data_IF_062186429582
#
_entry.id   IF_062186429582
#
_cell.length_a   1.000
_cell.length_b   1.000
_cell.length_c   1.000
_cell.angle_alpha   90.00
_cell.angle_beta   90.00
_cell.angle_gamma   90.00
#
_symmetry.space_group_name_H-M   'P 1'
#
loop_
_entity.id
_entity.type
_entity.pdbx_description
1 polymer ?
#
# COMPACT_ATOMS: atom_id res chain seq x y z
N UNK A 1 15.30 -13.33 -3.63
CA UNK A 1 14.75 -12.58 -2.77
C UNK A 1 13.55 -12.34 -2.83
N UNK A 2 12.46 -12.22 -1.88
CA UNK A 2 10.98 -11.76 -2.10
C UNK A 2 10.80 -10.47 -1.11
N UNK A 3 10.49 -9.32 -1.55
CA UNK A 3 10.79 -8.10 -0.95
C UNK A 3 9.62 -7.89 0.15
N UNK A 4 9.76 -7.49 1.17
CA UNK A 4 8.90 -7.49 2.44
C UNK A 4 8.71 -5.85 2.84
N UNK A 5 7.37 -5.41 2.88
CA UNK A 5 7.35 -3.65 3.33
C UNK A 5 6.38 -4.00 4.55
N UNK A 6 7.35 -3.27 5.86
CA UNK A 6 6.91 -3.72 7.14
C UNK A 6 6.37 -1.59 7.60
N UNK A 7 5.27 -2.45 8.12
CA UNK A 7 4.89 -1.22 9.10
C UNK A 7 5.32 -1.31 10.13
N UNK A 8 4.96 -0.47 11.47
CA UNK A 8 5.11 -0.40 12.88
C UNK A 8 4.36 -1.52 13.31
N UNK A 9 3.24 -2.86 12.72
CA UNK A 9 2.67 -3.54 13.21
C UNK A 9 2.33 -4.53 12.26
N UNK A 10 2.48 -4.52 11.18
CA UNK A 10 2.20 -5.62 10.45
C UNK A 10 3.50 -5.60 9.32
N UNK A 11 3.85 -6.76 9.01
CA UNK A 11 4.49 -7.28 7.81
C UNK A 11 3.99 -7.70 6.84
N UNK A 12 4.21 -7.44 5.14
CA UNK A 12 3.92 -7.62 3.73
C UNK A 12 4.58 -8.03 3.24
N UNK A 13 4.06 -9.64 2.46
CA UNK A 13 5.02 -9.95 1.27
C UNK A 13 4.46 -9.70 0.16
N UNK A 14 5.53 -8.78 -0.60
CA UNK A 14 5.07 -8.85 -2.04
C UNK A 14 5.29 -9.85 -3.37
N UNK A 15 4.03 -9.76 -3.56
CA UNK A 15 4.22 -10.91 -4.19
C UNK A 15 3.82 -10.55 -6.41
N UNK A 16 3.55 -9.52 -6.71
CA UNK A 16 3.64 -9.01 -7.46
C UNK A 16 3.09 -7.49 -7.76
N UNK A 17 3.07 -7.08 -8.58
CA UNK A 17 3.23 -5.44 -9.08
C UNK A 17 1.73 -4.95 -10.01
N UNK A 18 0.77 -4.49 -9.36
CA UNK A 18 -0.13 -4.84 -9.93
C UNK A 18 -0.50 -3.13 -11.44
N UNK A 19 0.49 -2.25 -10.78
CA UNK A 19 -0.06 -1.20 -11.87
C UNK A 19 1.31 0.31 -11.13
N UNK A 20 1.36 1.19 -11.93
CA UNK A 20 1.94 2.01 -11.49
C UNK A 20 0.96 3.31 -12.12
N UNK A 21 1.26 4.47 -11.24
CA UNK A 21 0.36 5.93 -11.72
C UNK A 21 1.03 6.45 -11.27
N UNK A 22 0.61 8.07 -11.99
CA UNK A 22 1.40 9.10 -10.97
C UNK A 22 1.52 9.56 -9.91
N UNK A 23 0.67 8.94 -8.98
CA UNK A 23 0.80 8.88 -7.33
C UNK A 23 2.02 7.88 -6.72
N UNK A 24 1.52 6.51 -7.54
CA UNK A 24 2.72 5.76 -7.03
C UNK A 24 2.68 4.29 -7.43
N UNK A 25 2.88 3.48 -7.06
CA UNK A 25 2.80 1.85 -7.67
C UNK A 25 1.68 1.26 -6.46
N UNK A 26 1.37 0.12 -6.98
CA UNK A 26 -0.02 -0.68 -6.31
C UNK A 26 0.81 -2.04 -6.74
N UNK A 27 1.07 -2.61 -5.38
CA UNK A 27 0.97 -3.76 -5.24
C UNK A 27 0.19 -4.87 -4.59
N UNK A 28 0.54 -6.09 -5.08
CA UNK A 28 -0.42 -7.14 -4.14
C UNK A 28 0.43 -8.15 -3.16
N UNK A 29 0.32 -8.16 -2.19
CA UNK A 29 0.47 -8.11 -1.35
C UNK A 29 -0.44 -9.48 -0.03
N UNK A 30 0.82 -10.09 0.61
CA UNK A 30 -0.48 -11.22 1.64
C UNK A 30 0.51 -10.69 2.86
N UNK A 31 -0.11 -10.58 3.91
CA UNK A 31 0.05 -10.16 5.33
C UNK A 31 0.65 -11.25 5.68
N UNK A 32 1.76 -11.22 6.46
CA UNK A 32 2.46 -12.02 6.67
C UNK A 32 1.58 -12.91 8.43
N UNK A 33 0.43 -12.41 9.00
CA UNK A 33 0.02 -12.65 9.84
C UNK A 33 -1.08 -13.20 9.89
N UNK A 34 -1.60 -12.95 8.92
CA UNK A 34 -2.93 -13.49 8.75
C UNK A 34 -3.24 -14.26 7.17
N UNK A 35 -2.11 -14.10 6.29
CA UNK A 35 -2.27 -14.65 5.13
C UNK A 35 -2.99 -13.98 4.03
N UNK A 36 -3.85 -12.57 4.33
CA UNK A 36 -4.61 -12.16 3.72
C UNK A 36 -3.68 -11.53 2.36
N UNK A 37 -4.77 -11.50 1.15
CA UNK A 37 -4.16 -10.67 0.17
C UNK A 37 -4.64 -9.82 0.31
N UNK A 38 -3.77 -8.46 -0.23
CA UNK A 38 -4.06 -7.25 -0.25
C UNK A 38 -3.68 -6.60 -1.46
N UNK A 39 -4.30 -5.32 -1.92
CA UNK A 39 -3.53 -4.37 -2.54
C UNK A 39 -2.76 -3.24 -1.35
N UNK A 40 -1.37 -2.83 -1.42
CA UNK A 40 -0.72 -1.88 -1.40
C UNK A 40 -0.07 -1.04 -2.30
N UNK A 41 -1.03 0.57 -2.44
CA UNK A 41 -0.02 1.66 -2.90
C UNK A 41 0.77 1.91 -1.93
N UNK A 42 1.80 2.11 -2.53
CA UNK A 42 3.27 2.99 -2.16
C UNK A 42 3.95 3.84 -3.32
N UNK A 43 3.10 4.75 -1.99
CA UNK A 43 3.30 6.02 -2.75
C UNK A 43 5.08 6.86 -3.38
N UNK A 44 5.27 8.02 -3.87
CA UNK A 44 6.10 8.72 -3.90
C UNK A 44 6.50 9.60 -3.28
N UNK A 45 7.73 9.80 -2.55
CA UNK A 45 8.46 10.60 -1.79
C UNK A 45 7.75 11.88 -2.35
N UNK A 46 7.38 12.75 -3.22
CA UNK A 46 7.30 13.68 -3.35
C UNK A 46 5.54 13.80 -3.66
N UNK A 47 4.93 13.04 -3.11
CA UNK A 47 3.67 12.62 -2.72
C UNK A 47 3.33 12.45 -1.15
N UNK A 48 4.18 12.55 -0.76
CA UNK A 48 3.91 12.42 0.76
C UNK A 48 3.44 13.44 1.48
N UNK A 49 3.91 14.37 0.91
CA UNK A 49 3.46 15.47 1.35
C UNK A 49 2.01 15.68 1.54
N UNK A 50 1.37 15.27 0.46
CA UNK A 50 -0.46 14.78 -0.31
C UNK A 50 -0.84 13.63 0.77
N UNK A 51 -0.35 12.61 1.22
CA UNK A 51 -0.85 11.77 1.89
C UNK A 51 -1.84 12.22 2.57
N UNK A 52 -2.04 12.79 3.37
CA UNK A 52 -3.25 13.10 4.35
C UNK A 52 -4.62 13.56 3.87
N UNK A 53 -4.51 14.61 2.58
CA UNK A 53 -5.55 14.05 1.90
C UNK A 53 -6.31 13.02 1.02
N UNK A 54 -5.41 12.32 0.63
CA UNK A 54 -5.77 10.89 -0.05
C UNK A 54 -6.35 10.17 1.29
N UNK A 55 -5.54 9.64 1.96
CA UNK A 55 -6.31 8.86 3.64
C UNK A 55 -7.57 9.67 4.18
N UNK A 56 -7.33 11.24 4.18
CA UNK A 56 -9.23 11.62 4.11
C UNK A 56 -10.10 10.98 3.34
N UNK A 57 -9.86 11.22 2.08
CA UNK A 57 -11.07 11.00 0.93
C UNK A 57 -11.60 9.20 1.01
N UNK A 58 -10.10 8.29 1.47
CA UNK A 58 -10.31 7.36 1.73
C UNK A 58 -11.05 6.82 2.75
N UNK A 59 -10.96 7.52 4.27
CA UNK A 59 -11.76 7.74 5.10
C UNK A 59 -13.51 8.15 5.07
N UNK A 60 -13.52 8.90 3.76
CA UNK A 60 -15.19 9.27 3.59
C UNK A 60 -15.99 9.11 2.87
N UNK A 61 -15.23 8.09 1.95
CA UNK A 61 -15.67 6.86 0.92
C UNK A 61 -16.04 5.50 1.74
N UNK A 62 -16.74 6.05 3.34
CA UNK A 62 -17.47 4.35 2.77
C UNK A 62 -18.60 4.45 2.62
N UNK A 63 -19.03 3.73 0.86
CA UNK A 63 -19.71 3.33 0.49
C UNK A 63 -20.08 1.61 1.48
#
# INVERSE_FOLDING_TARGET
MAAVLCSSSTEYTIIEFMGEGSFGKVAKCQIKSTCKIVAVKILKDEVVQNVQHEVRNLRHQRI
#
